data_IF_338904633691
#
_entry.id   IF_338904633691
#
_cell.length_a   1.000
_cell.length_b   1.000
_cell.length_c   1.000
_cell.angle_alpha   90.00
_cell.angle_beta   90.00
_cell.angle_gamma   90.00
#
_symmetry.space_group_name_H-M   'P 1'
#
loop_
_entity.id
_entity.type
_entity.pdbx_description
1 polymer ?
#
# COMPACT_ATOMS: atom_id res chain seq x y z
N UNK A 1 15.69 -71.86 7.20
CA UNK A 1 15.48 -71.09 5.90
C UNK A 1 14.13 -70.51 5.98
N UNK A 2 14.00 -69.31 6.20
CA UNK A 2 14.61 -67.75 5.38
C UNK A 2 14.21 -66.48 6.25
N UNK A 3 15.26 -66.13 6.50
CA UNK A 3 15.56 -64.82 7.30
C UNK A 3 15.50 -63.36 5.76
N UNK A 4 14.45 -62.75 6.32
CA UNK A 4 14.41 -61.40 5.90
C UNK A 4 15.15 -60.62 7.20
N UNK A 5 15.51 -59.49 7.13
CA UNK A 5 15.59 -58.23 5.93
C UNK A 5 17.20 -57.45 5.60
N UNK A 6 16.80 -56.44 4.80
CA UNK A 6 17.66 -55.32 4.71
C UNK A 6 17.15 -54.08 4.06
N UNK A 7 16.44 -53.12 4.49
CA UNK A 7 16.43 -51.81 4.14
C UNK A 7 18.09 -50.87 4.04
N UNK A 8 18.17 -50.28 2.94
CA UNK A 8 19.06 -49.06 3.34
C UNK A 8 19.56 -49.30 2.01
N UNK A 9 19.49 -48.54 0.67
CA UNK A 9 20.33 -47.79 -0.26
C UNK A 9 20.69 -46.42 0.11
N UNK A 10 20.98 -46.17 0.57
CA UNK A 10 21.75 -44.52 1.39
C UNK A 10 22.60 -44.01 -0.54
N UNK A 11 21.69 -43.55 -1.47
CA UNK A 11 22.34 -42.59 -2.30
C UNK A 11 23.13 -41.78 -1.65
N UNK A 12 25.25 -42.41 -2.27
CA UNK A 12 26.04 -41.36 -1.90
C UNK A 12 25.42 -39.68 -2.57
N UNK A 13 25.71 -38.51 -1.60
CA UNK A 13 25.64 -37.34 -2.61
C UNK A 13 26.99 -36.58 -2.61
N UNK A 14 27.81 -36.67 -3.86
CA UNK A 14 28.24 -36.37 -4.30
C UNK A 14 28.73 -34.61 -4.41
N UNK A 15 29.81 -34.26 -3.98
CA UNK A 15 29.99 -32.68 -3.29
C UNK A 15 29.93 -31.97 -4.74
N UNK A 16 29.57 -32.77 -5.97
CA UNK A 16 30.15 -31.52 -7.54
C UNK A 16 27.69 -32.13 -7.39
N UNK A 17 27.50 -33.24 -6.85
CA UNK A 17 25.88 -32.80 -7.19
C UNK A 17 25.06 -31.33 -5.83
N UNK A 18 26.32 -31.45 -4.89
CA UNK A 18 25.98 -30.24 -3.93
C UNK A 18 26.14 -29.04 -4.53
N UNK A 19 27.34 -28.86 -5.09
CA UNK A 19 27.02 -27.83 -5.97
C UNK A 19 26.81 -27.19 -7.09
N UNK A 20 26.12 -27.77 -8.41
CA UNK A 20 25.29 -27.64 -8.83
C UNK A 20 24.07 -27.58 -8.42
N UNK A 21 23.56 -27.95 -7.24
CA UNK A 21 22.04 -27.86 -6.98
C UNK A 21 22.13 -26.16 -6.29
N UNK A 22 23.48 -25.29 -5.36
CA UNK A 22 23.62 -24.57 -4.66
C UNK A 22 23.97 -23.43 -6.15
N UNK A 23 24.39 -23.82 -7.28
CA UNK A 23 24.32 -22.86 -8.18
C UNK A 23 22.66 -22.63 -9.12
N UNK A 24 22.20 -23.98 -8.77
CA UNK A 24 20.71 -23.64 -9.24
C UNK A 24 19.92 -22.84 -8.45
N UNK A 25 20.18 -22.94 -6.82
CA UNK A 25 19.29 -22.14 -5.72
C UNK A 25 19.48 -20.74 -5.82
N UNK A 26 21.35 -20.40 -6.09
CA UNK A 26 21.84 -19.08 -6.29
C UNK A 26 20.84 -18.09 -7.60
N UNK A 27 20.64 -19.61 -8.54
CA UNK A 27 19.77 -18.51 -9.95
C UNK A 27 18.60 -18.27 -9.59
N UNK A 28 17.78 -19.48 -8.93
CA UNK A 28 16.55 -18.97 -8.67
C UNK A 28 16.37 -17.65 -7.62
N UNK A 29 17.26 -17.62 -6.67
CA UNK A 29 17.05 -16.30 -5.86
C UNK A 29 17.33 -15.28 -6.88
N UNK A 30 18.51 -15.72 -7.60
CA UNK A 30 18.79 -14.02 -9.04
C UNK A 30 17.49 -13.56 -9.44
N UNK A 31 16.94 -14.53 -9.97
CA UNK A 31 15.58 -14.26 -11.19
C UNK A 31 14.15 -14.38 -10.31
N UNK A 32 13.91 -13.71 -8.97
CA UNK A 32 12.68 -13.76 -8.00
C UNK A 32 12.75 -12.17 -7.63
N UNK A 33 13.35 -11.28 -8.70
CA UNK A 33 13.05 -9.68 -8.32
C UNK A 33 11.74 -9.83 -8.28
N UNK A 34 10.97 -9.11 -7.61
CA UNK A 34 9.71 -9.19 -7.51
C UNK A 34 9.49 -8.08 -8.97
N UNK A 35 9.11 -8.12 -10.10
CA UNK A 35 8.46 -7.18 -10.90
C UNK A 35 7.33 -6.89 -10.33
N UNK A 36 7.52 -5.53 -10.16
CA UNK A 36 6.01 -4.87 -8.99
C UNK A 36 5.43 -4.11 -11.01
N UNK A 37 4.78 -5.27 -11.28
CA UNK A 37 3.83 -5.05 -12.82
C UNK A 37 2.92 -4.04 -12.04
N UNK A 38 2.91 -2.72 -12.32
CA UNK A 38 1.91 -1.58 -11.83
C UNK A 38 0.81 -1.81 -12.63
N UNK A 39 -0.20 -2.62 -12.32
CA UNK A 39 -0.89 -2.70 -12.77
C UNK A 39 -2.66 -2.22 -11.88
N UNK A 40 -2.07 -1.01 -11.66
CA UNK A 40 -3.41 0.11 -10.85
C UNK A 40 -2.86 1.35 -10.94
N UNK A 41 -3.79 2.28 -10.50
CA UNK A 41 -3.26 4.05 -10.34
C UNK A 41 -1.72 3.93 -9.37
N UNK A 42 -0.79 4.72 -9.81
CA UNK A 42 -0.35 4.79 -8.95
C UNK A 42 -0.48 5.53 -7.58
N UNK A 43 0.40 5.47 -6.55
CA UNK A 43 0.23 6.30 -5.36
C UNK A 43 -0.18 7.85 -5.52
N UNK A 44 0.50 8.50 -6.83
CA UNK A 44 0.30 9.63 -7.03
C UNK A 44 -0.87 9.94 -7.71
N UNK A 45 -1.55 9.13 -8.04
CA UNK A 45 -2.62 9.67 -9.11
C UNK A 45 -3.92 9.17 -7.73
N UNK A 46 -3.72 8.26 -6.70
CA UNK A 46 -4.63 8.07 -5.29
C UNK A 46 -4.05 9.45 -4.85
N UNK A 47 -2.97 10.01 -4.45
CA UNK A 47 -3.32 11.12 -3.70
C UNK A 47 -3.60 12.09 -3.92
N UNK A 48 -3.74 12.55 -5.62
CA UNK A 48 -4.34 13.59 -6.26
C UNK A 48 -5.52 13.24 -6.12
N UNK A 49 -6.45 11.93 -6.56
CA UNK A 49 -7.70 11.68 -6.29
C UNK A 49 -8.24 12.28 -5.18
N UNK A 50 -7.56 11.68 -4.04
CA UNK A 50 -8.04 11.91 -2.91
C UNK A 50 -7.85 13.23 -2.38
N UNK A 51 -6.95 14.55 -2.58
CA UNK A 51 -6.61 15.82 -2.66
C UNK A 51 -8.18 16.41 -3.56
N UNK A 52 -8.56 16.14 -4.18
CA UNK A 52 -9.76 16.48 -5.23
C UNK A 52 -10.82 16.34 -4.82
N UNK A 53 -11.22 14.87 -4.22
CA UNK A 53 -12.17 14.21 -3.29
C UNK A 53 -12.62 15.41 -2.06
N UNK A 54 -11.54 15.48 -1.31
CA UNK A 54 -11.31 16.59 0.01
C UNK A 54 -11.70 17.72 -0.57
N UNK A 55 -11.71 18.41 -1.27
CA UNK A 55 -11.66 20.07 -1.81
C UNK A 55 -13.37 19.75 -2.69
N UNK A 56 -13.45 18.75 -3.39
CA UNK A 56 -15.18 18.21 -3.06
C UNK A 56 -15.81 18.62 -1.82
N UNK A 57 -15.47 17.71 -1.28
CA UNK A 57 -16.38 17.34 0.34
C UNK A 57 -16.27 18.69 0.85
N UNK A 58 -14.85 19.89 0.60
CA UNK A 58 -15.07 21.33 0.97
C UNK A 58 -16.68 22.47 0.26
N UNK A 59 -16.74 21.39 -1.00
CA UNK A 59 -17.20 22.75 -1.57
C UNK A 59 -19.12 22.26 -1.60
N UNK A 60 -18.94 20.77 -1.08
CA UNK A 60 -20.15 20.55 -0.74
C UNK A 60 -20.96 21.13 0.31
N UNK A 61 -19.93 20.95 1.53
CA UNK A 61 -20.39 21.55 2.75
C UNK A 61 -20.55 22.74 3.28
N UNK A 62 -19.80 23.74 1.71
CA UNK A 62 -20.22 25.10 1.85
C UNK A 62 -21.78 25.36 0.79
N UNK A 63 -21.79 24.29 0.20
CA UNK A 63 -23.33 24.50 -0.36
C UNK A 63 -24.23 23.90 -0.04
N UNK A 64 -24.22 22.78 1.61
CA UNK A 64 -25.22 22.37 1.88
C UNK A 64 -25.37 23.62 3.21
N UNK A 65 -24.72 24.44 3.63
CA UNK A 65 -24.72 25.41 4.96
C UNK A 65 -25.47 26.25 3.89
N UNK A 66 -25.51 26.81 2.43
CA UNK A 66 -26.06 28.19 1.98
C UNK A 66 -27.23 27.44 1.97
N UNK A 67 -27.63 26.55 1.19
CA UNK A 67 -29.05 25.96 1.01
C UNK A 67 -29.52 26.04 2.22
N UNK A 68 -29.21 25.62 3.02
CA UNK A 68 -29.76 25.43 4.84
C UNK A 68 -30.21 26.90 4.70
N UNK A 69 -29.55 27.78 4.80
CA UNK A 69 -29.21 29.39 4.85
C UNK A 69 -30.44 30.03 4.25
N UNK A 70 -30.77 29.33 2.97
CA UNK A 70 -31.70 30.07 2.32
C UNK A 70 -32.92 28.61 2.22
N UNK A 71 -32.83 28.14 3.24
CA UNK A 71 -34.37 27.32 3.26
C UNK A 71 -34.69 26.26 2.18
N UNK A 72 -34.06 26.02 1.55
CA UNK A 72 -34.03 25.03 0.38
C UNK A 72 -33.48 23.85 0.89
N UNK A 73 -32.68 23.75 1.75
CA UNK A 73 -32.30 22.30 2.61
C UNK A 73 -32.85 22.33 3.83
N UNK A 74 -34.04 21.42 4.50
CA UNK A 74 -34.20 21.61 6.04
C UNK A 74 -33.55 21.03 6.95
N UNK A 75 -32.57 19.96 6.36
CA UNK A 75 -32.24 18.83 7.06
C UNK A 75 -30.75 19.62 7.69
N UNK A 76 -30.77 19.96 8.58
CA UNK A 76 -29.59 20.77 9.51
C UNK A 76 -28.58 19.25 9.91
N UNK A 77 -28.76 18.08 10.10
CA UNK A 77 -28.38 16.72 10.61
C UNK A 77 -27.39 16.94 9.25
N UNK A 78 -27.74 16.80 7.96
CA UNK A 78 -26.73 16.83 6.57
C UNK A 78 -25.92 17.43 6.64
N UNK A 79 -25.94 18.87 6.86
CA UNK A 79 -25.25 19.81 7.12
C UNK A 79 -24.27 19.86 7.82
N UNK A 80 -24.48 19.38 9.02
CA UNK A 80 -23.72 18.91 10.11
C UNK A 80 -22.35 17.90 9.92
N UNK A 81 -23.02 17.00 8.97
CA UNK A 81 -22.06 15.54 9.02
C UNK A 81 -21.26 15.86 7.63
N UNK A 82 -21.84 17.06 6.47
CA UNK A 82 -20.93 17.04 5.69
C UNK A 82 -19.92 18.15 5.96
N UNK A 83 -19.64 19.11 6.66
CA UNK A 83 -19.23 19.73 7.65
C UNK A 83 -18.14 18.86 8.60
N UNK A 84 -18.41 17.93 9.08
CA UNK A 84 -17.61 17.16 9.75
C UNK A 84 -17.02 15.89 8.98
N UNK A 85 -17.32 15.71 8.36
CA UNK A 85 -16.73 14.70 7.32
C UNK A 85 -15.55 15.59 6.42
N UNK A 86 -16.26 17.03 6.08
CA UNK A 86 -15.12 17.92 5.36
C UNK A 86 -13.78 18.05 6.52
N UNK A 87 -14.20 18.95 7.49
CA UNK A 87 -13.11 18.63 8.72
C UNK A 87 -12.21 17.73 8.94
N UNK A 88 -12.49 16.51 9.20
CA UNK A 88 -11.49 15.15 9.05
C UNK A 88 -10.83 14.69 8.20
N UNK A 89 -11.71 15.00 7.24
CA UNK A 89 -10.66 14.69 5.64
C UNK A 89 -9.84 15.71 5.52
N UNK A 90 -10.02 17.28 5.71
CA UNK A 90 -8.63 18.09 5.61
C UNK A 90 -7.89 17.66 6.72
N UNK A 91 -7.72 16.76 8.09
CA UNK A 91 -6.89 17.10 9.25
C UNK A 91 -6.17 15.80 8.20
N UNK A 92 -6.80 14.42 8.09
CA UNK A 92 -6.00 13.65 7.20
C UNK A 92 -5.31 14.20 6.44
N UNK A 93 -5.45 14.98 5.56
CA UNK A 93 -4.80 15.61 4.58
C UNK A 93 -3.54 16.28 4.91
N UNK A 94 -3.35 16.74 5.97
CA UNK A 94 -2.61 17.31 6.76
C UNK A 94 -1.59 16.33 7.17
N UNK A 95 -1.92 15.37 7.65
CA UNK A 95 -1.20 14.33 8.52
C UNK A 95 -0.29 13.63 7.01
N UNK A 96 -0.97 13.26 6.15
CA UNK A 96 -0.39 12.56 4.29
C UNK A 96 0.46 13.20 4.06
N UNK A 97 0.19 15.28 4.66
CA UNK A 97 1.47 15.56 3.80
C UNK A 97 2.63 15.60 4.40
N UNK A 98 2.53 15.76 5.99
CA UNK A 98 3.21 15.89 7.02
C UNK A 98 4.57 14.30 6.70
N UNK A 99 3.37 13.35 6.78
CA UNK A 99 4.18 11.99 6.58
C UNK A 99 4.94 11.75 5.37
N UNK A 100 4.71 12.57 3.77
CA UNK A 100 5.41 12.64 2.93
C UNK A 100 6.61 13.47 3.25
N UNK A 101 6.02 14.92 3.77
CA UNK A 101 7.64 15.77 3.87
C UNK A 101 8.33 14.91 4.53
N UNK A 102 8.14 14.30 5.98
CA UNK A 102 9.03 13.42 6.73
C UNK A 102 9.48 11.92 5.78
N UNK A 103 8.85 11.10 5.05
CA UNK A 103 9.08 10.50 3.96
C UNK A 103 10.29 10.76 2.77
N UNK A 104 10.04 11.74 2.82
CA UNK A 104 11.23 13.06 1.56
C UNK A 104 12.58 12.98 2.29
N UNK A 105 12.47 13.78 3.51
CA UNK A 105 13.60 14.50 4.36
C UNK A 105 14.28 13.12 4.84
N UNK A 106 13.64 11.19 4.98
CA UNK A 106 13.94 10.25 5.52
C UNK A 106 15.05 9.93 4.50
N UNK A 107 14.63 10.11 3.28
CA UNK A 107 15.20 9.29 1.60
C UNK A 107 16.87 10.20 1.91
N UNK A 108 16.55 11.69 2.06
CA UNK A 108 17.26 12.65 1.42
C UNK A 108 18.73 12.81 2.77
N UNK A 109 18.67 12.32 4.09
CA UNK A 109 19.10 11.94 5.19
C UNK A 109 19.32 10.87 5.13
N UNK A 110 19.30 9.52 4.91
CA UNK A 110 19.52 8.32 4.42
C UNK A 110 21.70 8.36 3.91
N UNK A 111 22.53 8.28 4.45
CA UNK A 111 23.70 8.17 4.04
C UNK A 111 23.52 7.23 2.61
N UNK A 112 24.14 7.25 1.53
CA UNK A 112 24.40 6.63 0.46
C UNK A 112 25.85 5.46 1.01
#
# INVERSE_FOLDING_TARGET
>A
MTSVPAVGATTSITATDALNRAKEMTQRAAGNGIEMRPDGPSFGERLKDSLDNVAEAQGDAAKLVRDFEMGTETDLTKVMVAQQVSSLGFQLTLNVRNKALSAYKDIMNMPV
#
